data_IF_809720808953
#
_entry.id   IF_809720808953
#
_cell.length_a   1.000
_cell.length_b   1.000
_cell.length_c   1.000
_cell.angle_alpha   90.00
_cell.angle_beta   90.00
_cell.angle_gamma   90.00
#
_symmetry.space_group_name_H-M   'P 1'
#
loop_
_entity.id
_entity.type
_entity.pdbx_description
1 polymer ?
#
# COMPACT_ATOMS: atom_id res chain seq x y z
N UNK A 1 -3.97 -27.14 11.73
CA UNK A 1 -4.32 -25.69 11.26
C UNK A 1 -5.44 -25.77 9.87
N UNK A 2 -6.38 -25.83 9.83
CA UNK A 2 -7.66 -26.07 8.92
C UNK A 2 -6.59 -25.13 7.35
N UNK A 3 -6.59 -26.10 6.68
CA UNK A 3 -5.96 -25.42 5.05
C UNK A 3 -6.93 -23.67 4.51
N UNK A 4 -8.04 -24.00 4.76
CA UNK A 4 -9.17 -23.15 4.54
C UNK A 4 -8.77 -21.73 5.59
N UNK A 5 -8.64 -22.12 6.73
CA UNK A 5 -7.47 -20.98 7.86
C UNK A 5 -6.71 -20.46 7.47
N UNK A 6 -5.86 -21.11 6.91
CA UNK A 6 -4.47 -20.45 6.53
C UNK A 6 -4.62 -19.76 5.24
N UNK A 7 -5.43 -20.29 4.35
CA UNK A 7 -5.44 -18.89 3.09
C UNK A 7 -6.16 -17.80 3.31
N UNK A 8 -7.20 -17.88 4.45
CA UNK A 8 -7.81 -16.71 4.68
C UNK A 8 -7.01 -15.97 5.84
N UNK A 9 -6.09 -16.44 6.20
CA UNK A 9 -5.04 -15.63 7.45
C UNK A 9 -4.28 -14.93 6.13
N UNK A 10 -3.70 -15.53 5.05
CA UNK A 10 -2.34 -15.22 4.22
C UNK A 10 -3.47 -13.87 3.16
N UNK A 11 -5.00 -14.04 3.28
CA UNK A 11 -5.44 -12.84 2.39
C UNK A 11 -5.71 -11.66 3.46
N UNK A 12 -5.81 -11.92 4.49
CA UNK A 12 -5.99 -10.90 5.61
C UNK A 12 -4.26 -10.10 5.93
N UNK A 13 -3.72 -11.33 5.99
CA UNK A 13 -2.10 -10.57 6.03
C UNK A 13 -1.51 -9.62 4.93
N UNK A 14 -2.19 -10.31 3.36
CA UNK A 14 -1.77 -9.66 2.15
C UNK A 14 -2.25 -8.30 1.95
N UNK A 15 -3.30 -8.14 2.28
CA UNK A 15 -4.57 -6.85 2.60
C UNK A 15 -3.93 -5.87 3.43
N UNK A 16 -3.84 -6.33 4.83
CA UNK A 16 -2.83 -5.08 5.60
C UNK A 16 -1.35 -4.90 4.89
N UNK A 17 -0.50 -5.86 4.20
CA UNK A 17 0.47 -5.36 3.76
C UNK A 17 0.43 -4.15 2.85
N UNK A 18 -0.42 -4.51 1.86
CA UNK A 18 -0.88 -3.93 0.88
C UNK A 18 -1.67 -2.19 1.22
N UNK A 19 -2.46 -2.48 2.45
CA UNK A 19 -2.55 -0.96 3.33
C UNK A 19 -1.02 -0.17 3.61
N UNK A 20 -0.56 -0.68 4.10
CA UNK A 20 0.72 -0.62 5.11
C UNK A 20 1.65 0.25 3.96
N UNK A 21 1.97 -0.42 2.74
CA UNK A 21 2.62 0.33 1.10
C UNK A 21 1.86 1.39 1.01
N UNK A 22 0.38 1.67 0.51
CA UNK A 22 -0.33 2.37 0.25
C UNK A 22 -0.12 3.90 0.85
N UNK A 23 -0.54 3.66 2.55
CA UNK A 23 -0.03 5.09 3.59
C UNK A 23 0.91 5.19 3.77
N UNK A 24 2.28 4.49 3.74
CA UNK A 24 3.52 4.42 4.15
C UNK A 24 4.30 5.89 4.17
N UNK A 25 3.78 6.60 2.62
CA UNK A 25 4.62 8.43 2.46
C UNK A 25 3.54 8.81 3.81
N UNK A 26 2.48 8.66 3.93
CA UNK A 26 1.74 9.64 5.05
C UNK A 26 1.59 9.17 6.33
N UNK A 27 2.24 7.50 6.59
CA UNK A 27 2.52 7.55 7.95
C UNK A 27 4.03 8.24 8.10
N UNK A 28 5.09 7.97 7.50
CA UNK A 28 6.23 8.39 7.50
C UNK A 28 6.29 10.03 8.07
N UNK A 29 5.46 10.88 6.64
CA UNK A 29 5.60 12.35 6.61
C UNK A 29 4.52 12.91 7.43
N UNK A 30 3.91 12.23 8.36
CA UNK A 30 2.79 12.35 9.31
C UNK A 30 2.08 13.53 8.93
N UNK A 31 2.09 13.98 7.56
CA UNK A 31 1.27 14.62 6.74
C UNK A 31 0.69 13.99 5.29
N UNK A 32 -0.52 14.63 5.15
CA UNK A 32 -1.29 14.22 3.54
C UNK A 32 -0.45 15.17 2.97
N UNK A 33 -0.63 15.11 1.86
CA UNK A 33 0.14 16.02 0.40
C UNK A 33 -0.61 17.37 0.64
N UNK A 34 0.33 18.47 0.94
CA UNK A 34 -0.02 19.99 0.77
C UNK A 34 0.83 20.30 -0.04
N UNK A 35 0.37 21.34 -0.92
CA UNK A 35 1.00 21.58 -1.68
C UNK A 35 1.87 23.47 -1.33
N UNK A 36 1.07 24.11 -0.35
CA UNK A 36 1.73 25.04 0.06
C UNK A 36 2.92 24.78 1.04
N UNK A 37 2.78 23.22 1.66
CA UNK A 37 4.12 22.81 2.87
C UNK A 37 5.28 22.39 2.23
N UNK A 38 5.19 22.08 0.61
CA UNK A 38 6.52 21.17 -0.18
C UNK A 38 7.06 22.30 -0.60
N UNK A 39 8.12 22.33 -0.40
CA UNK A 39 9.48 23.39 -0.78
C UNK A 39 9.68 22.68 -2.12
N UNK A 40 9.11 23.77 -3.33
CA UNK A 40 10.27 23.70 -5.07
C UNK A 40 10.30 22.30 -5.30
N UNK A 41 11.87 22.05 -6.03
CA UNK A 41 11.70 20.63 -6.71
C UNK A 41 11.48 19.43 -6.04
N UNK A 42 11.34 19.58 -4.59
CA UNK A 42 10.99 18.65 -3.50
C UNK A 42 9.17 17.84 -4.38
N UNK A 43 8.47 18.94 -4.08
CA UNK A 43 6.85 18.75 -4.96
C UNK A 43 7.00 17.37 -5.59
N UNK A 44 7.68 17.20 -6.71
CA UNK A 44 7.61 15.90 -7.80
C UNK A 44 8.17 15.02 -7.27
N UNK A 45 9.22 15.18 -6.44
CA UNK A 45 9.24 13.78 -5.82
C UNK A 45 8.35 13.04 -4.52
N UNK A 46 8.12 14.09 -4.13
CA UNK A 46 7.21 13.65 -3.08
C UNK A 46 6.02 13.48 -3.60
N UNK A 47 5.49 13.95 -4.64
CA UNK A 47 4.06 13.45 -5.37
C UNK A 47 4.52 12.26 -5.80
N UNK A 48 5.62 12.06 -6.75
CA UNK A 48 5.85 10.65 -7.79
C UNK A 48 6.00 9.04 -6.57
N UNK A 49 6.73 9.77 -5.58
CA UNK A 49 6.72 8.84 -4.59
C UNK A 49 5.27 7.88 -3.70
N UNK A 50 4.29 9.03 -3.57
CA UNK A 50 3.12 8.90 -3.02
C UNK A 50 2.44 8.30 -3.70
N UNK A 51 2.56 8.65 -4.94
CA UNK A 51 1.68 8.09 -6.16
C UNK A 51 1.80 6.46 -5.93
N UNK A 52 3.30 5.98 -6.51
CA UNK A 52 3.94 4.85 -6.23
C UNK A 52 3.87 4.31 -5.33
N UNK A 53 3.85 4.41 -4.32
CA UNK A 53 3.70 3.44 -2.92
C UNK A 53 1.84 3.06 -2.99
N UNK A 54 0.99 4.12 -3.80
CA UNK A 54 -0.24 4.16 -3.57
C UNK A 54 -0.30 2.33 -4.79
N UNK A 55 0.05 3.05 -5.68
CA UNK A 55 0.25 1.81 -7.13
C UNK A 55 0.99 0.34 -6.22
N UNK A 56 1.84 0.39 -5.93
CA UNK A 56 2.55 -1.03 -5.45
C UNK A 56 1.47 -0.90 -4.25
N UNK A 57 1.19 -0.65 -3.28
CA UNK A 57 -0.02 -1.05 -2.39
C UNK A 57 -1.08 -2.03 -3.13
N UNK A 58 -1.81 -1.23 -3.87
CA UNK A 58 -3.00 -1.66 -4.81
C UNK A 58 -2.77 -2.86 -5.85
N UNK A 59 -1.16 -3.25 -5.99
CA UNK A 59 -1.03 -4.27 -7.02
C UNK A 59 -0.38 -5.48 -5.86
N UNK A 60 0.03 -5.27 -4.61
CA UNK A 60 0.08 -5.96 -3.64
C UNK A 60 -1.09 -7.02 -3.09
N UNK A 61 -2.14 -6.02 -3.28
CA UNK A 61 -3.48 -6.14 -2.72
C UNK A 61 -4.29 -7.05 -4.06
N UNK A 62 -4.22 -6.48 -5.17
CA UNK A 62 -4.63 -7.24 -6.53
C UNK A 62 -4.17 -9.26 -5.72
N UNK A 63 -2.86 -8.92 -6.05
CA UNK A 63 -2.16 -10.27 -6.03
C UNK A 63 -2.48 -11.22 -5.22
N UNK A 64 -2.30 -10.89 -3.79
CA UNK A 64 -2.88 -11.18 -2.70
C UNK A 64 -4.63 -12.60 -3.26
N UNK A 65 -5.57 -10.69 -3.75
CA UNK A 65 -6.73 -11.73 -3.80
C UNK A 65 -6.55 -12.81 -5.07
N UNK A 66 -6.06 -12.40 -6.00
CA UNK A 66 -5.89 -13.17 -7.00
C UNK A 66 -5.30 -14.69 -6.77
N UNK A 67 -4.26 -14.75 -6.13
CA UNK A 67 -3.73 -15.77 -5.48
C UNK A 67 -5.02 -16.86 -4.66
N UNK A 68 -5.30 -15.82 -3.33
CA UNK A 68 -6.35 -16.23 -2.90
C UNK A 68 -7.64 -17.17 -4.08
N UNK A 69 -8.32 -16.37 -4.88
CA UNK A 69 -9.00 -16.58 -5.49
C UNK A 69 -8.46 -17.85 -6.50
N UNK A 70 -6.91 -18.11 -6.80
CA UNK A 70 -6.58 -19.64 -7.82
C UNK A 70 -6.39 -20.82 -6.48
N UNK A 71 -6.17 -21.00 -5.54
CA UNK A 71 -6.05 -21.59 -4.48
C UNK A 71 -6.96 -22.26 -3.69
#
# INVERSE_FOLDING_TARGET
MNKNIKNFILLIVGIIVGLVIAFSPVIITGTWYNVERTIGNLLIAEFVLRTSSIIVGLLVVYDTVKTFSRG
#
